data_IF_239784106491
#
_entry.id   IF_239784106491
#
_cell.length_a   1.000
_cell.length_b   1.000
_cell.length_c   1.000
_cell.angle_alpha   90.00
_cell.angle_beta   90.00
_cell.angle_gamma   90.00
#
_symmetry.space_group_name_H-M   'P 1'
#
loop_
_entity.id
_entity.type
_entity.pdbx_description
1 polymer ?
#
# COMPACT_ATOMS: atom_id res chain seq x y z
N UNK A 1 5.17 -32.22 -20.86
CA UNK A 1 5.62 -30.77 -20.47
C UNK A 1 5.08 -29.83 -20.83
N UNK A 2 4.17 -29.40 -20.19
CA UNK A 2 3.89 -27.69 -20.05
C UNK A 2 5.11 -26.65 -20.15
N UNK A 3 5.37 -26.07 -20.65
CA UNK A 3 6.37 -24.66 -20.47
C UNK A 3 5.54 -23.85 -20.09
N UNK A 4 5.69 -23.71 -18.68
CA UNK A 4 5.42 -22.43 -17.22
C UNK A 4 5.56 -21.35 -18.36
N UNK A 5 5.13 -20.43 -18.90
CA UNK A 5 5.24 -19.25 -19.12
C UNK A 5 6.09 -18.62 -18.58
N UNK A 6 6.96 -17.75 -18.77
CA UNK A 6 8.02 -17.17 -17.66
C UNK A 6 7.00 -15.79 -17.79
N UNK A 7 6.60 -15.98 -16.38
CA UNK A 7 5.96 -14.82 -15.68
C UNK A 7 7.23 -13.76 -16.18
N UNK A 8 6.77 -12.66 -16.79
CA UNK A 8 7.74 -11.46 -16.86
C UNK A 8 7.69 -10.89 -15.22
N UNK A 9 8.80 -10.01 -15.06
CA UNK A 9 9.16 -8.97 -14.05
C UNK A 9 8.01 -7.65 -14.06
N UNK A 10 7.13 -7.27 -13.19
CA UNK A 10 6.31 -6.44 -13.31
C UNK A 10 6.61 -5.46 -13.07
N UNK A 11 7.97 -4.62 -12.67
CA UNK A 11 8.83 -3.60 -13.00
C UNK A 11 9.71 -3.24 -13.95
N UNK A 12 10.17 -4.73 -14.36
CA UNK A 12 11.43 -3.88 -15.62
C UNK A 12 11.19 -5.10 -17.02
N UNK A 13 9.59 -5.92 -16.84
CA UNK A 13 9.58 -6.95 -17.91
C UNK A 13 10.13 -8.22 -17.80
N UNK A 14 11.84 -8.17 -17.68
CA UNK A 14 12.52 -9.18 -18.02
C UNK A 14 11.87 -10.07 -17.26
N UNK A 15 12.65 -11.63 -17.38
CA UNK A 15 11.91 -12.75 -16.87
C UNK A 15 11.90 -12.57 -15.35
N UNK A 16 10.90 -12.67 -15.02
CA UNK A 16 10.27 -12.89 -13.05
C UNK A 16 10.93 -14.08 -12.15
N UNK A 17 10.55 -14.63 -11.26
CA UNK A 17 10.78 -15.41 -10.60
C UNK A 17 11.61 -15.81 -9.01
N UNK A 18 11.69 -14.26 -8.51
CA UNK A 18 12.34 -14.09 -7.29
C UNK A 18 11.39 -14.08 -6.15
N UNK A 19 11.54 -14.70 -5.42
CA UNK A 19 10.27 -14.24 -4.12
C UNK A 19 10.55 -12.96 -3.75
N UNK A 20 9.42 -12.41 -3.87
CA UNK A 20 9.46 -11.15 -2.95
C UNK A 20 8.00 -11.47 -2.43
N UNK A 21 8.36 -11.16 -1.13
CA UNK A 21 7.69 -10.59 0.11
C UNK A 21 6.70 -9.38 -0.15
N UNK A 22 5.27 -9.69 -0.18
CA UNK A 22 4.43 -8.65 -0.34
C UNK A 22 4.83 -7.18 0.50
N UNK A 23 5.12 -7.70 1.43
CA UNK A 23 5.28 -6.81 2.98
C UNK A 23 6.48 -7.14 2.96
N UNK A 24 7.68 -6.04 3.12
CA UNK A 24 8.78 -6.80 3.95
C UNK A 24 9.20 -7.77 5.13
N UNK A 25 9.93 -8.29 4.83
CA UNK A 25 10.24 -9.35 5.98
C UNK A 25 10.35 -8.93 7.57
N UNK A 26 11.31 -7.31 7.04
CA UNK A 26 11.74 -6.06 8.40
C UNK A 26 10.67 -6.01 9.68
N UNK A 27 9.29 -5.80 8.08
CA UNK A 27 8.47 -5.15 8.54
C UNK A 27 7.82 -6.22 9.46
N UNK A 28 7.05 -7.23 8.62
CA UNK A 28 6.40 -8.09 9.85
C UNK A 28 6.94 -8.20 10.65
N UNK A 29 8.19 -8.58 10.79
CA UNK A 29 9.19 -8.80 12.24
C UNK A 29 8.56 -7.64 13.04
N UNK A 30 8.82 -6.52 12.68
CA UNK A 30 9.34 -5.02 13.28
C UNK A 30 7.45 -4.96 14.28
N UNK A 31 6.12 -5.82 13.34
CA UNK A 31 4.83 -5.47 13.93
C UNK A 31 4.53 -7.17 14.53
N UNK A 32 5.53 -7.73 14.39
CA UNK A 32 5.05 -9.27 15.30
C UNK A 32 3.76 -9.84 14.18
N UNK A 33 3.95 -9.73 12.87
CA UNK A 33 2.75 -10.64 12.43
C UNK A 33 3.18 -10.88 11.49
N UNK A 34 4.23 -12.17 11.57
CA UNK A 34 4.56 -12.88 10.33
C UNK A 34 3.95 -14.14 10.08
N UNK A 35 3.32 -15.04 11.43
CA UNK A 35 2.20 -16.15 11.28
C UNK A 35 0.90 -15.29 11.60
N UNK A 36 0.36 -14.27 11.91
CA UNK A 36 -0.96 -13.76 11.95
C UNK A 36 -1.46 -13.91 10.35
N UNK A 37 -3.03 -14.61 10.42
CA UNK A 37 -3.57 -14.66 9.37
C UNK A 37 -4.03 -13.49 8.08
N UNK A 38 -3.21 -13.41 7.01
CA UNK A 38 -3.63 -12.57 5.99
C UNK A 38 -4.98 -12.82 4.84
N UNK A 39 -5.96 -12.01 4.43
CA UNK A 39 -7.16 -13.22 3.78
C UNK A 39 -6.78 -12.11 2.62
N UNK A 40 -6.21 -12.61 1.72
CA UNK A 40 -6.14 -12.37 -0.05
C UNK A 40 -7.40 -11.70 -0.33
N UNK A 41 -8.66 -10.68 0.19
CA UNK A 41 -9.74 -10.41 -0.19
C UNK A 41 -10.45 -9.94 0.86
N UNK A 42 -11.17 -8.88 0.59
CA UNK A 42 -11.94 -8.39 1.36
C UNK A 42 -13.90 -7.64 0.31
N UNK A 43 -14.36 -7.97 0.36
CA UNK A 43 -15.63 -7.44 -0.13
C UNK A 43 -16.98 -6.40 0.92
N UNK A 44 -16.91 -5.67 0.20
CA UNK A 44 -18.03 -4.85 1.64
C UNK A 44 -19.66 -5.44 1.19
N UNK A 45 -20.12 -5.69 1.58
CA UNK A 45 -21.88 -6.15 1.37
C UNK A 45 -22.13 -5.48 2.30
N UNK A 46 -23.75 -5.59 2.40
CA UNK A 46 -24.81 -4.84 3.09
C UNK A 46 -24.63 -5.24 4.72
N UNK A 47 -24.30 -6.48 5.11
CA UNK A 47 -24.07 -6.98 6.68
C UNK A 47 -22.64 -6.43 6.84
N UNK A 48 -21.83 -5.61 6.18
CA UNK A 48 -20.53 -5.27 6.67
C UNK A 48 -19.42 -5.27 5.62
N UNK A 49 -17.97 -6.14 6.40
CA UNK A 49 -16.63 -6.64 5.58
C UNK A 49 -16.66 -7.91 5.44
N UNK A 50 -17.14 -8.40 4.57
CA UNK A 50 -16.99 -9.78 4.78
C UNK A 50 -14.90 -10.23 3.70
N UNK A 51 -14.30 -10.89 4.71
CA UNK A 51 -12.73 -11.50 4.53
C UNK A 51 -12.69 -12.66 3.45
N UNK A 52 -12.12 -12.61 2.10
CA UNK A 52 -12.43 -13.79 1.18
C UNK A 52 -11.03 -14.30 0.84
N UNK A 53 -11.55 -15.69 0.65
CA UNK A 53 -10.32 -16.39 0.15
C UNK A 53 -9.57 -17.29 1.51
N UNK A 54 -9.17 -18.34 1.42
CA UNK A 54 -7.98 -18.90 2.85
C UNK A 54 -7.08 -18.00 2.79
N UNK A 55 -6.74 -17.53 4.08
CA UNK A 55 -5.95 -17.30 4.88
C UNK A 55 -4.54 -17.61 5.06
N UNK A 56 -3.71 -17.15 4.60
CA UNK A 56 -2.34 -17.14 4.74
C UNK A 56 -1.15 -16.45 5.88
N UNK A 57 -0.07 -17.39 5.93
CA UNK A 57 0.41 -16.26 7.03
C UNK A 57 1.11 -14.91 6.29
N UNK A 58 0.72 -13.78 6.96
CA UNK A 58 1.21 -12.52 6.53
C UNK A 58 2.92 -12.57 6.12
N UNK A 59 3.61 -13.24 6.72
CA UNK A 59 5.09 -13.95 6.00
C UNK A 59 4.90 -14.27 4.93
N UNK A 60 4.27 -15.55 4.52
CA UNK A 60 4.07 -16.26 3.57
C UNK A 60 3.18 -15.21 1.78
N UNK A 61 3.29 -14.21 2.31
CA UNK A 61 2.67 -13.27 0.97
C UNK A 61 3.72 -13.32 -0.02
N UNK A 62 3.91 -13.95 -0.83
CA UNK A 62 4.79 -14.37 -1.81
C UNK A 62 4.62 -14.00 -3.17
N UNK A 63 4.77 -12.97 -3.78
CA UNK A 63 5.01 -12.71 -5.40
C UNK A 63 6.33 -13.80 -6.02
N UNK A 64 5.92 -14.03 -7.02
CA UNK A 64 7.17 -14.92 -8.02
C UNK A 64 7.23 -13.73 -9.56
N UNK A 65 6.15 -12.63 -9.40
CA UNK A 65 6.62 -11.91 -10.69
C UNK A 65 7.63 -10.31 -10.38
N UNK A 66 8.43 -11.23 -9.60
CA UNK A 66 9.77 -9.98 -9.37
C UNK A 66 11.36 -10.44 -9.71
N UNK A 67 11.97 -10.11 -10.73
CA UNK A 67 13.12 -10.66 -10.88
C UNK A 67 14.21 -10.49 -10.19
N UNK A 68 15.22 -11.25 -9.65
CA UNK A 68 16.15 -11.45 -8.92
C UNK A 68 17.00 -9.54 -9.44
N UNK A 69 17.22 -9.20 -10.02
CA UNK A 69 17.79 -7.77 -10.59
C UNK A 69 17.09 -6.74 -9.76
N UNK A 70 15.85 -6.77 -9.91
CA UNK A 70 14.75 -5.38 -8.87
C UNK A 70 15.03 -5.99 -7.43
N UNK A 71 14.46 -6.90 -7.28
CA UNK A 71 14.39 -7.67 -5.63
C UNK A 71 15.65 -7.22 -5.00
N UNK A 72 17.14 -7.74 -5.43
CA UNK A 72 18.33 -7.54 -4.72
C UNK A 72 19.04 -6.52 -5.31
N UNK A 73 18.53 -5.68 -6.00
CA UNK A 73 18.97 -4.44 -6.16
C UNK A 73 18.23 -2.98 -5.78
N UNK A 74 17.67 -2.38 -6.48
CA UNK A 74 16.68 -0.78 -6.46
C UNK A 74 15.53 -1.28 -5.11
N UNK A 75 14.81 -2.38 -5.14
CA UNK A 75 14.10 -2.95 -3.95
C UNK A 75 14.30 -2.87 -2.96
N UNK A 76 15.62 -4.05 -2.73
CA UNK A 76 16.81 -3.74 -1.10
C UNK A 76 16.91 -2.00 -1.30
N UNK A 77 17.60 -1.15 -1.74
CA UNK A 77 17.92 -0.64 -1.58
C UNK A 77 17.18 0.58 -0.53
N UNK A 78 15.91 0.49 -1.70
CA UNK A 78 14.94 1.32 -1.11
C UNK A 78 14.31 1.05 0.35
N UNK A 79 14.17 -0.33 0.50
CA UNK A 79 13.74 -0.45 1.89
C UNK A 79 14.60 -0.91 2.87
N UNK A 80 16.07 -0.39 2.44
CA UNK A 80 17.56 -0.30 3.47
C UNK A 80 16.98 0.89 3.88
N UNK A 81 16.49 1.94 3.06
CA UNK A 81 16.65 3.75 2.90
C UNK A 81 15.20 4.25 4.20
N UNK A 82 13.97 3.21 3.48
CA UNK A 82 12.99 3.24 4.36
C UNK A 82 12.77 2.60 5.88
N UNK A 83 13.14 1.50 5.46
CA UNK A 83 13.48 0.76 7.30
C UNK A 83 13.48 2.10 8.40
N UNK A 84 14.61 2.80 8.62
CA UNK A 84 14.59 3.78 9.74
C UNK A 84 13.93 4.74 9.92
N UNK A 85 12.96 5.01 8.48
CA UNK A 85 11.59 5.76 8.59
C UNK A 85 10.80 5.65 9.16
N UNK A 86 10.25 4.02 8.94
CA UNK A 86 8.97 3.59 9.32
C UNK A 86 9.10 2.55 10.92
N UNK A 87 10.28 2.08 10.80
CA UNK A 87 10.29 1.40 11.98
C UNK A 87 10.15 2.14 13.30
N UNK A 88 10.46 3.11 14.06
CA UNK A 88 10.06 3.93 15.09
C UNK A 88 8.20 4.16 14.91
N UNK A 89 8.28 4.47 14.27
CA UNK A 89 6.61 5.04 13.75
C UNK A 89 5.73 3.70 14.28
N UNK A 90 5.99 2.54 13.68
CA UNK A 90 5.39 1.08 14.00
C UNK A 90 5.23 0.20 14.94
N UNK A 91 6.88 1.20 15.72
CA UNK A 91 6.53 0.27 17.07
C UNK A 91 6.36 1.38 18.18
N UNK A 92 5.42 2.57 17.76
CA UNK A 92 4.95 3.23 18.75
C UNK A 92 3.58 2.82 19.15
N UNK A 93 3.73 2.92 20.49
CA UNK A 93 2.60 2.44 21.61
C UNK A 93 1.62 3.79 21.87
N UNK A 94 2.43 5.05 21.68
CA UNK A 94 1.69 5.87 21.97
C UNK A 94 0.92 7.01 21.08
N UNK A 95 -0.57 7.24 21.60
CA UNK A 95 -1.74 7.66 20.60
C UNK A 95 -0.82 9.23 20.07
N UNK A 96 0.35 10.07 20.29
CA UNK A 96 0.60 11.10 20.05
C UNK A 96 1.65 11.33 18.89
N UNK A 97 1.02 11.04 17.52
CA UNK A 97 1.82 11.57 16.70
C UNK A 97 1.68 13.13 16.38
N UNK A 98 3.03 13.90 17.08
CA UNK A 98 3.02 14.66 16.61
C UNK A 98 3.67 15.11 15.39
N UNK A 99 3.97 16.65 15.16
CA UNK A 99 4.74 16.71 13.95
C UNK A 99 6.11 16.62 14.07
N UNK A 100 6.23 16.18 14.73
CA UNK A 100 8.14 16.21 14.84
C UNK A 100 7.89 14.59 14.98
N UNK A 101 7.16 13.50 15.32
CA UNK A 101 7.67 12.40 15.07
C UNK A 101 7.10 11.89 13.35
N UNK A 102 6.38 12.88 12.73
CA UNK A 102 6.29 12.84 11.30
C UNK A 102 7.21 13.25 10.24
N UNK A 103 7.80 14.10 10.92
CA UNK A 103 8.79 15.17 10.13
C UNK A 103 9.86 14.19 9.20
N UNK A 104 10.78 13.17 9.61
CA UNK A 104 11.33 12.06 8.61
C UNK A 104 10.85 11.95 7.65
N UNK A 105 9.58 11.05 7.80
CA UNK A 105 8.53 11.13 6.55
C UNK A 105 8.69 12.14 5.25
N UNK A 106 7.94 13.50 6.07
CA UNK A 106 8.11 14.15 5.35
C UNK A 106 9.06 14.77 4.48
N UNK A 107 10.41 15.23 5.63
CA UNK A 107 11.41 15.08 4.81
C UNK A 107 12.17 14.42 3.53
N UNK A 108 11.41 13.08 3.59
CA UNK A 108 11.64 12.32 2.69
C UNK A 108 10.34 11.34 1.78
N UNK A 109 9.43 12.48 1.72
CA UNK A 109 8.47 11.98 0.87
C UNK A 109 8.44 11.11 -0.35
N UNK A 110 9.22 12.01 -1.18
CA UNK A 110 9.51 10.76 -1.99
C UNK A 110 9.95 9.47 -2.37
N UNK A 111 10.58 9.23 -1.36
CA UNK A 111 10.96 7.80 -0.70
C UNK A 111 10.21 6.60 -0.20
N UNK A 112 9.34 7.37 0.47
CA UNK A 112 8.04 7.26 1.01
C UNK A 112 6.84 6.62 0.11
N UNK A 113 6.63 7.62 -0.81
CA UNK A 113 5.64 7.53 -2.12
C UNK A 113 6.34 5.85 -2.73
N UNK A 114 7.38 6.19 -3.42
CA UNK A 114 8.19 5.17 -3.71
C UNK A 114 8.09 3.32 -3.44
N UNK A 115 7.96 3.56 -2.50
CA UNK A 115 8.37 2.85 -0.85
C UNK A 115 6.66 2.18 -1.34
N UNK A 116 5.66 2.90 -0.76
CA UNK A 116 4.25 2.70 -1.02
C UNK A 116 3.68 2.28 -2.29
N UNK A 117 4.27 2.66 -3.24
CA UNK A 117 3.90 2.36 -4.56
C UNK A 117 4.25 1.19 -5.49
N UNK A 118 5.80 0.49 -4.89
CA UNK A 118 6.03 -0.52 -4.76
C UNK A 118 5.24 -1.68 -3.93
N UNK A 119 5.35 -1.57 -2.64
CA UNK A 119 4.23 -2.34 -2.12
C UNK A 119 2.96 -2.15 -2.59
N UNK A 120 2.41 -1.33 -2.73
CA UNK A 120 1.15 -1.58 -3.69
C UNK A 120 0.68 -2.16 -4.69
N UNK A 121 2.13 -2.70 -5.58
CA UNK A 121 2.15 -3.13 -7.05
C UNK A 121 2.17 -5.05 -6.10
N UNK A 122 3.09 -4.94 -5.36
CA UNK A 122 3.71 -6.28 -5.04
C UNK A 122 2.27 -6.99 -4.22
N UNK A 123 1.86 -5.96 -3.02
CA UNK A 123 0.19 -6.64 -2.79
C UNK A 123 -0.69 -7.05 -3.50
N UNK A 124 -0.71 -6.06 -4.74
CA UNK A 124 -2.12 -6.69 -5.88
C UNK A 124 -1.48 -7.52 -6.43
N UNK A 125 -0.74 -8.35 -6.47
CA UNK A 125 -0.10 -9.76 -7.03
C UNK A 125 -0.59 -10.96 -6.25
N UNK A 126 -0.62 -10.92 -5.05
CA UNK A 126 -0.63 -11.77 -3.97
C UNK A 126 -2.15 -11.68 -3.20
N UNK A 127 -2.39 -10.33 -3.27
CA UNK A 127 -4.00 -10.03 -2.76
C UNK A 127 -4.65 -9.35 -3.71
N UNK A 128 -5.54 -10.14 -4.52
CA UNK A 128 -6.13 -9.37 -6.41
C UNK A 128 -7.26 -8.71 -5.71
N UNK A 129 -7.00 -7.55 -6.48
CA UNK A 129 -8.01 -6.67 -5.51
C UNK A 129 -9.71 -6.77 -5.75
N UNK A 130 -9.98 -6.53 -5.37
CA UNK A 130 -11.82 -6.37 -5.17
C UNK A 130 -12.15 -5.69 -6.70
N UNK A 131 -12.81 -5.90 -7.00
CA UNK A 131 -13.86 -5.62 -8.60
C UNK A 131 -13.08 -3.84 -8.84
N UNK A 132 -13.01 -2.83 -8.09
CA UNK A 132 -12.86 -1.78 -8.13
C UNK A 132 -11.25 -1.44 -7.62
N UNK A 133 -10.85 -2.27 -7.23
CA UNK A 133 -9.22 -1.75 -6.51
C UNK A 133 -7.83 -2.79 -7.32
N UNK A 134 -7.84 -1.93 -8.70
CA UNK A 134 -6.88 -2.30 -9.54
C UNK A 134 -5.68 -0.74 -9.82
N UNK A 135 -4.78 -0.82 -9.55
CA UNK A 135 -3.65 -0.32 -10.01
C UNK A 135 -3.51 0.64 -11.13
N UNK A 136 -3.18 1.59 -11.54
CA UNK A 136 -3.18 2.09 -13.19
C UNK A 136 -2.01 1.23 -13.44
N UNK A 137 -2.14 0.99 -15.03
CA UNK A 137 -1.18 0.06 -16.02
C UNK A 137 0.82 0.58 -15.50
N UNK A 138 0.82 1.78 -15.42
CA UNK A 138 1.74 2.22 -15.24
C UNK A 138 2.27 2.62 -13.82
N UNK A 139 1.70 2.54 -12.96
CA UNK A 139 2.49 2.21 -11.41
C UNK A 139 3.44 1.49 -11.11
N UNK A 140 3.56 0.40 -12.08
CA UNK A 140 4.81 -0.20 -11.42
C UNK A 140 6.06 0.59 -12.13
N UNK A 141 5.99 1.12 -13.22
CA UNK A 141 7.05 2.08 -14.00
C UNK A 141 7.36 3.29 -13.01
N UNK A 142 6.50 3.90 -12.73
CA UNK A 142 6.53 4.98 -11.89
C UNK A 142 7.91 4.45 -10.67
N UNK A 143 7.23 3.12 -9.78
CA UNK A 143 8.11 2.52 -8.61
C UNK A 143 9.28 2.91 -8.98
N UNK A 144 9.57 1.96 -10.35
CA UNK A 144 11.23 0.86 -10.85
C UNK A 144 11.56 2.52 -11.50
N UNK A 145 11.55 3.56 -12.06
CA UNK A 145 11.95 4.58 -12.80
C UNK A 145 12.56 5.97 -11.04
N UNK A 146 11.78 5.61 -10.20
CA UNK A 146 11.40 6.57 -9.34
C UNK A 146 10.67 8.03 -9.95
N UNK A 147 9.71 8.02 -10.57
CA UNK A 147 8.73 8.93 -10.84
C UNK A 147 7.16 8.85 -10.53
N UNK A 148 7.41 8.85 -9.63
CA UNK A 148 6.00 9.54 -8.54
C UNK A 148 5.09 10.27 -9.41
N UNK A 149 3.64 10.28 -9.62
CA UNK A 149 3.82 11.62 -9.82
C UNK A 149 3.20 12.77 -9.08
N UNK A 150 3.48 14.11 -9.65
CA UNK A 150 3.51 14.85 -8.23
C UNK A 150 2.26 15.50 -8.09
N UNK A 151 1.14 14.86 -9.18
CA UNK A 151 -0.60 14.94 -7.98
C UNK A 151 -0.61 13.72 -7.19
N UNK A 152 0.80 13.13 -6.77
CA UNK A 152 0.12 12.36 -5.49
C UNK A 152 0.32 13.07 -4.16
N UNK A 153 -0.56 12.63 -3.62
CA UNK A 153 -0.79 12.77 -2.07
C UNK A 153 -0.33 11.78 -1.31
N UNK A 154 0.10 12.28 0.02
CA UNK A 154 0.37 11.41 1.11
C UNK A 154 -0.44 12.04 2.27
N UNK A 155 -0.93 10.85 2.93
CA UNK A 155 -1.75 11.27 4.15
C UNK A 155 -1.13 10.36 5.16
N UNK A 156 -0.58 10.83 6.67
CA UNK A 156 0.11 9.92 7.79
C UNK A 156 -0.98 10.28 8.79
N UNK A 157 -1.42 9.40 9.90
CA UNK A 157 -1.92 9.58 10.98
C UNK A 157 -2.05 8.57 12.18
N UNK A 158 -2.64 8.58 13.10
CA UNK A 158 -3.19 7.46 14.29
C UNK A 158 -4.06 6.92 13.72
N UNK A 159 -4.50 5.15 14.25
CA UNK A 159 -5.12 4.66 14.21
C UNK A 159 -5.57 4.28 15.25
N UNK A 160 -6.49 3.72 16.22
CA UNK A 160 -6.46 3.05 17.56
C UNK A 160 -6.50 2.01 17.09
N UNK A 161 -7.01 1.42 16.38
CA UNK A 161 -7.01 -0.05 16.48
C UNK A 161 -5.81 -0.98 15.71
N UNK A 162 -5.06 -1.50 16.06
CA UNK A 162 -3.66 -1.75 15.58
C UNK A 162 -3.29 -3.08 14.60
N UNK A 163 -4.53 -3.38 14.28
CA UNK A 163 -4.51 -4.22 12.63
C UNK A 163 -4.03 -4.21 11.64
N UNK A 164 -3.16 -4.79 11.28
CA UNK A 164 -2.85 -4.62 9.69
C UNK A 164 -4.06 -4.65 8.49
N UNK A 165 -4.20 -3.35 8.27
CA UNK A 165 -5.17 -3.30 7.18
C UNK A 165 -4.81 -2.88 5.92
N UNK A 166 -4.72 -3.34 4.70
CA UNK A 166 -4.22 -3.05 3.39
C UNK A 166 -5.79 -2.44 2.45
N UNK A 167 -5.63 -1.58 2.16
CA UNK A 167 -7.25 -1.05 1.40
C UNK A 167 -6.70 -0.63 -0.01
N UNK A 168 -7.01 -0.93 -1.40
CA UNK A 168 -6.92 -0.37 -2.08
C UNK A 168 -7.77 -0.44 -3.17
N UNK A 169 -8.15 1.02 -3.66
CA UNK A 169 -9.47 1.51 -4.24
C UNK A 169 -9.09 2.39 -5.63
N UNK A 170 -9.68 2.16 -6.89
CA UNK A 170 -10.08 2.59 -7.87
C UNK A 170 -11.18 3.63 -7.28
N UNK A 171 -10.63 5.16 -7.26
CA UNK A 171 -11.13 6.59 -7.20
C UNK A 171 -11.48 6.49 -5.35
N UNK A 172 -12.18 7.30 -5.20
CA UNK A 172 -11.92 7.90 -3.62
C UNK A 172 -13.10 7.06 -2.88
N UNK A 173 -13.00 6.07 -2.28
CA UNK A 173 -13.43 5.87 -0.27
C UNK A 173 -13.19 6.79 0.70
N UNK A 174 -14.36 7.52 0.69
CA UNK A 174 -14.26 8.07 2.09
C UNK A 174 -14.79 7.16 2.89
N UNK A 175 -14.02 6.56 3.52
CA UNK A 175 -13.99 5.53 5.11
C UNK A 175 -15.78 5.45 6.30
N UNK A 176 -15.67 6.99 5.88
CA UNK A 176 -16.73 7.17 6.62
C UNK A 176 -17.85 8.04 6.33
N UNK A 177 -18.72 7.30 5.83
CA UNK A 177 -19.96 7.73 5.63
C UNK A 177 -20.13 9.17 4.45
N UNK A 178 -19.65 9.57 4.17
CA UNK A 178 -19.19 10.31 2.73
C UNK A 178 -19.83 9.94 1.37
N UNK A 179 -20.86 10.42 0.81
CA UNK A 179 -21.45 9.73 -0.59
C UNK A 179 -20.02 9.51 -1.40
N UNK A 180 -20.23 8.25 -2.26
CA UNK A 180 -19.69 8.20 -2.88
C UNK A 180 -20.05 8.82 -4.00
N UNK A 181 -19.26 9.88 -4.17
CA UNK A 181 -18.78 10.62 -5.17
C UNK A 181 -18.32 9.33 -6.60
N UNK A 182 -19.02 9.22 -7.42
CA UNK A 182 -18.23 8.34 -8.65
C UNK A 182 -17.59 9.33 -9.73
N UNK A 183 -16.50 9.55 -9.11
CA UNK A 183 -15.17 10.24 -9.85
C UNK A 183 -15.29 9.41 -10.86
N UNK A 184 -15.45 10.22 -12.19
CA UNK A 184 -15.21 9.83 -13.83
C UNK A 184 -13.54 9.53 -13.66
N UNK A 185 -13.26 8.12 -13.85
CA UNK A 185 -12.46 7.58 -13.80
C UNK A 185 -11.54 8.04 -14.59
N UNK A 186 -10.52 8.94 -14.02
CA UNK A 186 -8.85 8.42 -14.71
C UNK A 186 -8.22 7.87 -14.49
N UNK A 187 -8.01 7.06 -15.44
CA UNK A 187 -6.84 6.41 -15.82
C UNK A 187 -6.06 5.94 -15.10
N UNK A 188 -5.28 6.83 -14.26
CA UNK A 188 -4.20 7.09 -13.25
C UNK A 188 -4.66 7.57 -11.90
N UNK A 189 -5.91 7.37 -11.07
CA UNK A 189 -6.08 7.69 -10.37
C UNK A 189 -6.47 6.69 -9.57
N UNK A 190 -5.89 6.51 -7.88
CA UNK A 190 -6.00 5.42 -6.98
C UNK A 190 -5.68 5.68 -6.25
N UNK A 191 -6.20 5.17 -4.97
CA UNK A 191 -6.19 5.52 -3.38
C UNK A 191 -5.68 4.43 -2.59
N UNK A 192 -4.48 3.92 -1.87
CA UNK A 192 -4.10 3.29 -1.25
C UNK A 192 -4.35 3.99 0.17
N UNK A 193 -4.51 2.85 1.32
CA UNK A 193 -4.65 2.81 2.51
C UNK A 193 -4.04 1.48 2.72
N UNK A 194 -2.30 1.82 3.52
CA UNK A 194 -1.88 1.02 4.32
C UNK A 194 -1.92 1.35 6.01
N UNK A 195 -2.23 -0.16 6.42
CA UNK A 195 -2.16 0.12 8.33
C UNK A 195 -1.05 0.01 8.64
N UNK A 196 -0.12 0.29 9.48
CA UNK A 196 0.83 -0.64 10.26
C UNK A 196 0.87 -0.77 11.40
N UNK A 197 0.33 -1.10 12.29
CA UNK A 197 -0.04 -1.05 13.59
C UNK A 197 -0.72 0.62 13.91
N UNK A 198 -0.50 1.03 14.66
CA UNK A 198 -1.45 2.43 14.80
C UNK A 198 -1.03 3.07 13.68
N UNK A 199 -0.09 3.48 13.14
CA UNK A 199 0.64 4.02 11.79
C UNK A 199 -0.66 4.29 10.59
N UNK A 200 -1.14 4.51 10.23
CA UNK A 200 -2.28 4.86 9.36
C UNK A 200 -1.44 5.49 7.83
N UNK A 201 -1.05 5.01 6.75
CA UNK A 201 -0.71 5.79 5.51
C UNK A 201 -1.83 5.83 4.66
N UNK A 202 -2.66 6.86 3.89
CA UNK A 202 -3.29 7.03 2.77
C UNK A 202 -2.43 7.90 1.57
N UNK A 203 -2.09 7.15 0.68
CA UNK A 203 -1.34 7.53 -0.28
C UNK A 203 -2.21 7.39 -1.94
N UNK A 204 -2.71 8.64 -2.07
CA UNK A 204 -3.59 9.04 -3.18
C UNK A 204 -3.04 9.81 -4.56
N UNK A 205 -3.38 9.28 -5.78
CA UNK A 205 -2.99 9.87 -7.11
C UNK A 205 -4.41 10.33 -7.50
N UNK A 206 -4.37 11.93 -7.78
CA UNK A 206 -5.55 12.31 -8.21
C UNK A 206 -4.74 13.42 -9.22
N UNK A 207 -5.30 13.05 -10.32
CA UNK A 207 -4.49 14.27 -11.40
C UNK A 207 -5.43 15.46 -11.80
N UNK A 208 -6.89 15.47 -11.65
CA UNK A 208 -7.61 16.44 -11.35
C UNK A 208 -8.06 16.93 -10.31
N UNK A 209 -7.17 17.51 -9.65
CA UNK A 209 -7.16 17.69 -7.84
C UNK A 209 -7.95 19.29 -7.69
N UNK A 210 -9.26 19.08 -8.29
CA UNK A 210 -10.15 20.24 -8.67
C UNK A 210 -11.28 19.80 -6.72
N UNK A 211 -10.93 18.73 -6.52
CA UNK A 211 -11.24 18.06 -5.57
C UNK A 211 -10.91 17.76 -4.08
N UNK A 212 -10.44 19.35 -3.65
CA UNK A 212 -9.60 19.27 -2.04
C UNK A 212 -10.03 17.66 -1.42
N UNK A 213 -9.55 17.53 -0.52
CA UNK A 213 -9.91 16.48 0.26
C UNK A 213 -10.35 17.24 1.47
N UNK A 214 -11.67 17.98 1.34
CA UNK A 214 -12.17 19.13 1.54
C UNK A 214 -13.31 18.11 2.99
N UNK A 215 -12.84 16.75 2.85
CA UNK A 215 -14.14 16.35 4.05
C UNK A 215 -13.46 14.52 4.64
N UNK A 216 -12.60 14.92 4.81
CA UNK A 216 -12.02 13.97 5.63
C UNK A 216 -11.92 13.77 7.25
N UNK A 217 -13.73 14.00 7.43
CA UNK A 217 -13.73 13.90 9.04
C UNK A 217 -13.49 12.26 9.33
N UNK A 218 -13.22 12.27 10.43
CA UNK A 218 -13.18 10.85 11.21
C UNK A 218 -14.41 10.66 11.40
N UNK A 219 -14.46 9.29 12.17
CA UNK A 219 -16.21 8.86 12.19
C UNK A 219 -17.20 9.67 13.57
N UNK A 220 -16.45 11.04 14.32
CA UNK A 220 -17.32 11.57 15.16
C UNK A 220 -17.36 13.18 14.94
N UNK A 221 -16.89 12.96 13.38
CA UNK A 221 -17.06 14.16 12.77
C UNK A 221 -16.45 15.51 13.00
N UNK A 222 -15.31 15.27 13.53
CA UNK A 222 -14.09 16.23 13.86
C UNK A 222 -13.10 16.37 12.66
N UNK A 223 -12.56 17.54 12.72
CA UNK A 223 -11.81 17.74 11.39
C UNK A 223 -9.98 17.43 12.13
#
# INVERSE_FOLDING_TARGET
MTQQASRSCSFCQKPGGSREHALPGWLTRTMGIESEPAHPGMVSTERGLELQGNPRATGDLVTKRVCHKCNNGWMRDLENRIKPLLSPLVKFDSPIFDRASLEPLRANLSLVCRWLMKTAVTLSQVMPPGKDGTLPGDAPSWAFRNEVPKSCMLYAGWIEDARFHPTLSRGFQCLNGGRFHDYQRHEHSFNLCIQLMHLGLRFVNAPDATWALTDCRDASGRR
#
